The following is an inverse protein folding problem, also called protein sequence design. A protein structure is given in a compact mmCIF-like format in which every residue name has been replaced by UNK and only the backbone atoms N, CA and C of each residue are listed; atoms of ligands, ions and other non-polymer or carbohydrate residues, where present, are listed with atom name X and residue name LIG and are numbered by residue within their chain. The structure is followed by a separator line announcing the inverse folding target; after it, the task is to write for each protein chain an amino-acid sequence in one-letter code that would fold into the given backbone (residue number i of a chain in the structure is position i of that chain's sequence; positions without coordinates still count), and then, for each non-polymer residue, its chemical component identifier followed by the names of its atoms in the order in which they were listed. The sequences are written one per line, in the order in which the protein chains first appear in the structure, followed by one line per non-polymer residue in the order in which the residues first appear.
data_IF_399852287022
#
_entry.id   IF_399852287022
#
_cell.length_a   1.000
_cell.length_b   1.000
_cell.length_c   1.000
_cell.angle_alpha   90.00
_cell.angle_beta   90.00
_cell.angle_gamma   90.00
#
_symmetry.space_group_name_H-M   'P 1'
#
loop_
_entity.id
_entity.type
_entity.pdbx_description
1 polymer ?
#
# COMPACT_ATOMS: atom_id res chain seq x y z
N UNK A 1 38.01 9.08 1.82
CA UNK A 1 39.20 9.54 1.42
C UNK A 1 39.93 10.30 1.67
N UNK A 2 39.30 11.50 2.26
CA UNK A 2 40.19 12.47 2.83
C UNK A 2 40.89 12.03 4.21
N UNK A 3 41.19 10.60 4.66
CA UNK A 3 41.89 10.45 5.80
C UNK A 3 43.17 9.44 5.95
N UNK A 4 43.89 9.85 4.63
CA UNK A 4 44.96 9.02 4.24
C UNK A 4 46.08 9.70 3.63
N UNK A 5 46.04 11.26 3.71
CA UNK A 5 47.10 12.20 3.87
C UNK A 5 47.70 12.92 5.02
N UNK A 6 47.16 12.19 5.99
CA UNK A 6 47.34 12.95 7.35
C UNK A 6 48.23 11.95 8.27
N UNK A 7 48.95 10.70 7.38
CA UNK A 7 49.83 9.52 8.07
C UNK A 7 50.68 10.16 8.74
N UNK A 8 51.78 11.27 8.30
CA UNK A 8 52.89 11.62 8.79
C UNK A 8 52.59 12.25 10.14
N UNK A 9 51.43 12.95 10.74
CA UNK A 9 51.27 13.08 12.54
C UNK A 9 51.06 12.20 13.08
N UNK A 10 51.45 11.79 14.14
CA UNK A 10 50.65 10.83 15.23
C UNK A 10 49.71 11.93 15.97
N UNK A 11 48.95 11.54 16.27
CA UNK A 11 47.44 11.77 16.75
C UNK A 11 47.67 12.25 18.37
N UNK A 12 49.25 12.27 18.84
CA UNK A 12 49.59 12.30 19.76
C UNK A 12 51.16 13.10 19.92
N UNK A 13 50.83 14.38 20.13
CA UNK A 13 51.83 15.22 20.36
C UNK A 13 53.07 14.69 21.10
N UNK A 14 54.50 14.93 20.83
CA UNK A 14 55.45 14.56 21.40
C UNK A 14 55.64 15.27 23.17
N UNK A 15 55.01 16.37 23.32
CA UNK A 15 55.17 16.99 24.17
C UNK A 15 54.05 16.58 25.60
N UNK A 16 53.16 15.98 24.86
CA UNK A 16 51.78 15.04 25.67
C UNK A 16 52.49 13.91 27.00
N UNK A 17 53.22 12.95 25.93
CA UNK A 17 54.08 12.11 26.58
C UNK A 17 55.40 12.24 27.63
N UNK A 18 56.03 13.61 27.17
CA UNK A 18 56.52 14.53 28.62
C UNK A 18 55.84 14.38 29.22
N UNK A 19 54.77 15.45 29.36
CA UNK A 19 54.08 15.68 30.05
C UNK A 19 53.57 15.45 31.63
N UNK A 20 53.13 13.80 30.66
CA UNK A 20 52.49 12.54 31.48
C UNK A 20 53.79 12.05 32.28
N UNK A 21 54.90 11.85 31.75
CA UNK A 21 55.86 11.00 32.40
C UNK A 21 56.18 12.37 33.30
N UNK A 22 57.31 13.51 33.06
CA UNK A 22 56.78 14.54 34.31
C UNK A 22 55.96 14.54 35.47
N UNK A 23 54.55 14.27 35.10
CA UNK A 23 53.53 14.21 36.44
C UNK A 23 53.98 13.20 37.36
N UNK A 24 54.24 11.75 36.53
CA UNK A 24 54.45 11.17 37.69
C UNK A 24 55.62 10.64 37.95
N UNK A 25 56.54 11.04 37.32
CA UNK A 25 58.16 10.19 37.62
C UNK A 25 59.21 11.03 38.28
N UNK A 26 58.89 12.40 37.78
CA UNK A 26 59.60 13.62 38.58
C UNK A 26 61.21 13.69 37.74
N UNK A 27 61.18 13.00 36.55
CA UNK A 27 63.04 12.30 35.89
C UNK A 27 62.67 13.08 34.34
N UNK A 28 64.08 13.56 34.20
CA UNK A 28 64.08 13.68 32.26
C UNK A 28 63.92 12.23 31.64
N UNK A 29 63.26 11.78 30.60
CA UNK A 29 63.25 11.34 29.74
C UNK A 29 64.35 11.23 28.97
N UNK A 30 64.74 10.20 28.16
CA UNK A 30 65.92 10.62 27.28
C UNK A 30 64.53 10.28 26.02
N UNK A 31 65.18 10.92 25.01
CA UNK A 31 64.20 11.34 23.51
C UNK A 31 63.89 10.06 22.65
N UNK A 32 64.90 8.99 22.67
CA UNK A 32 64.22 7.58 22.23
C UNK A 32 63.22 7.08 22.74
N UNK A 33 63.08 7.26 24.05
CA UNK A 33 61.95 6.38 24.90
C UNK A 33 60.62 7.26 24.35
N UNK A 34 60.75 8.56 24.49
CA UNK A 34 59.78 9.38 24.36
C UNK A 34 59.07 8.73 22.73
N UNK A 35 59.91 8.56 21.79
CA UNK A 35 59.16 8.20 20.71
C UNK A 35 59.18 6.87 20.55
N UNK A 36 59.61 6.04 21.16
CA UNK A 36 58.81 4.33 20.95
C UNK A 36 57.64 4.74 22.08
N UNK A 37 57.40 5.16 22.97
CA UNK A 37 56.12 5.36 23.74
C UNK A 37 54.94 5.72 22.58
N UNK A 38 55.57 6.93 22.21
CA UNK A 38 54.53 7.44 21.47
C UNK A 38 54.02 6.49 20.12
N UNK A 39 54.98 6.38 19.40
CA UNK A 39 54.66 5.23 18.31
C UNK A 39 53.96 3.61 18.94
N UNK A 40 54.17 3.64 20.01
CA UNK A 40 52.97 2.48 20.68
C UNK A 40 51.78 3.29 20.92
N UNK A 41 51.83 4.10 21.58
CA UNK A 41 50.46 4.79 22.14
C UNK A 41 49.72 5.25 20.58
N UNK A 42 50.31 5.48 19.97
CA UNK A 42 49.43 6.24 18.68
C UNK A 42 48.83 4.64 17.87
N UNK A 43 49.50 3.50 17.78
CA UNK A 43 49.19 2.12 17.42
C UNK A 43 47.72 1.70 17.43
N UNK A 44 48.10 1.78 19.39
CA UNK A 44 46.62 1.44 20.06
C UNK A 44 45.79 1.97 19.97
N UNK A 45 45.69 3.41 19.93
CA UNK A 45 44.48 4.52 19.78
C UNK A 45 44.03 4.36 18.39
N UNK A 46 45.11 3.97 17.33
CA UNK A 46 44.66 3.23 15.78
C UNK A 46 43.51 1.94 16.08
N UNK A 47 43.96 1.34 16.49
CA UNK A 47 43.49 0.29 17.02
C UNK A 47 42.38 -0.12 17.37
N UNK A 48 41.81 0.94 18.30
CA UNK A 48 41.10 1.45 19.26
C UNK A 48 39.74 1.76 18.51
N UNK A 49 40.35 2.78 17.75
CA UNK A 49 39.34 4.03 16.86
C UNK A 49 38.78 3.33 15.54
N UNK A 50 39.87 1.64 14.94
CA UNK A 50 38.89 1.14 13.83
C UNK A 50 37.94 0.28 14.72
N UNK A 51 38.47 -0.45 15.81
CA UNK A 51 37.35 -1.67 16.51
C UNK A 51 35.89 -0.28 16.66
N UNK A 52 36.26 0.50 16.96
CA UNK A 52 34.98 1.35 17.46
C UNK A 52 34.13 2.17 15.77
N UNK A 53 34.92 2.31 15.20
CA UNK A 53 34.40 2.39 13.39
C UNK A 53 33.55 1.11 13.14
N UNK A 54 33.98 -0.21 13.28
CA UNK A 54 33.18 -1.01 13.06
C UNK A 54 31.88 -1.76 13.88
N UNK A 55 31.98 -0.81 15.21
CA UNK A 55 30.79 -1.13 15.74
C UNK A 55 30.01 0.20 15.99
N UNK A 56 30.31 0.80 15.34
CA UNK A 56 29.40 1.91 14.86
C UNK A 56 28.35 1.47 13.80
N UNK A 57 29.55 0.74 12.41
CA UNK A 57 28.95 0.33 11.11
C UNK A 57 28.45 -1.27 11.72
N UNK A 58 28.32 -1.63 12.57
CA UNK A 58 27.76 -2.85 13.21
C UNK A 58 26.09 -2.53 13.97
N UNK A 59 26.58 -1.53 14.21
CA UNK A 59 24.61 -0.51 14.68
C UNK A 59 24.33 0.32 13.54
N UNK A 60 24.67 0.16 12.07
CA UNK A 60 23.80 0.99 11.25
C UNK A 60 23.94 2.45 11.61
N UNK A 61 24.75 2.86 12.09
CA UNK A 61 25.10 4.76 12.76
C UNK A 61 26.18 5.22 12.18
N UNK A 62 25.69 6.68 12.15
CA UNK A 62 26.64 7.84 11.17
C UNK A 62 27.78 8.04 12.22
N UNK A 63 27.27 8.39 13.52
CA UNK A 63 28.36 9.15 14.66
C UNK A 63 29.04 8.06 15.39
N UNK A 64 29.93 8.20 16.01
CA UNK A 64 30.88 6.99 16.98
C UNK A 64 30.21 7.67 18.48
N UNK A 65 29.49 6.63 19.39
CA UNK A 65 28.92 6.81 20.51
C UNK A 65 30.24 6.19 21.69
N UNK A 66 30.56 7.16 22.26
CA UNK A 66 31.33 6.74 23.59
C UNK A 66 31.05 5.68 24.23
N UNK A 67 30.31 4.76 23.93
CA UNK A 67 30.10 3.20 24.09
C UNK A 67 30.69 2.51 23.16
N UNK A 68 30.64 3.09 21.91
CA UNK A 68 31.76 2.23 20.58
C UNK A 68 32.84 2.18 20.90
N UNK A 69 33.23 3.54 21.49
CA UNK A 69 34.87 3.58 21.94
C UNK A 69 35.19 2.19 23.07
N UNK A 70 34.22 2.35 24.04
CA UNK A 70 34.16 1.45 25.00
C UNK A 70 34.35 0.03 25.24
N UNK A 71 33.82 -0.31 23.88
CA UNK A 71 33.80 -1.75 23.38
C UNK A 71 35.15 -1.50 22.64
N UNK A 72 35.45 -0.86 21.86
CA UNK A 72 36.75 -0.88 20.90
C UNK A 72 37.71 -1.11 22.08
N UNK A 73 37.74 -0.35 23.06
CA UNK A 73 39.08 -0.41 24.22
C UNK A 73 38.65 -1.89 24.93
N UNK A 74 37.90 -2.65 25.07
CA UNK A 74 37.99 -3.53 25.72
C UNK A 74 38.23 -4.36 24.73
N UNK A 75 37.86 -4.48 23.48
CA UNK A 75 38.45 -5.63 22.19
C UNK A 75 40.19 -5.71 22.19
N UNK A 76 40.56 -4.27 22.42
CA UNK A 76 41.79 -4.42 22.36
C UNK A 76 42.88 -4.37 23.76
N UNK A 77 41.67 -5.06 24.48
CA UNK A 77 42.75 -5.51 25.93
C UNK A 77 43.26 -4.44 26.62
N UNK A 78 42.59 -3.29 26.24
CA UNK A 78 42.75 -2.08 27.29
C UNK A 78 42.03 -1.87 28.57
N UNK A 79 42.59 -2.06 29.92
CA UNK A 79 41.68 -1.97 30.68
C UNK A 79 41.09 -0.62 31.18
N UNK A 80 39.66 -0.42 30.90
CA UNK A 80 38.94 0.63 31.25
C UNK A 80 38.81 0.88 33.37
N UNK A 81 39.54 2.10 33.48
CA UNK A 81 39.81 2.43 35.30
C UNK A 81 38.15 2.11 35.32
N UNK A 82 37.36 1.84 36.18
CA UNK A 82 35.78 1.80 36.70
C UNK A 82 35.28 3.26 36.97
N UNK A 83 36.10 4.30 36.96
CA UNK A 83 35.90 6.04 36.70
C UNK A 83 35.79 6.42 35.58
N UNK A 84 36.02 5.86 34.85
CA UNK A 84 35.29 6.28 33.36
C UNK A 84 34.07 5.94 33.40
N UNK A 85 33.10 6.70 33.72
CA UNK A 85 31.68 6.26 34.17
C UNK A 85 31.39 7.14 32.63
N UNK A 86 30.92 6.30 31.73
CA UNK A 86 30.35 6.94 30.13
C UNK A 86 29.95 8.49 30.30
N UNK A 87 30.65 9.30 29.89
CA UNK A 87 30.08 10.71 29.49
C UNK A 87 28.74 10.43 28.75
N UNK A 88 27.47 10.24 30.03
CA UNK A 88 26.41 10.37 29.73
C UNK A 88 25.87 11.81 28.74
N UNK A 89 25.55 11.60 27.75
CA UNK A 89 25.43 12.82 26.89
C UNK A 89 24.13 13.60 27.22
N UNK A 90 23.70 13.92 28.20
CA UNK A 90 22.99 14.49 28.91
C UNK A 90 23.27 16.05 28.91
N UNK A 91 24.88 16.64 29.09
CA UNK A 91 24.24 17.82 29.11
C UNK A 91 25.50 18.34 28.04
N UNK A 92 25.04 19.03 27.07
CA UNK A 92 26.60 19.40 26.15
C UNK A 92 27.64 19.50 26.78
N UNK A 93 28.76 18.51 26.58
CA UNK A 93 29.92 19.33 27.30
C UNK A 93 30.16 20.08 26.53
N UNK A 94 30.31 21.28 27.62
CA UNK A 94 31.52 22.78 27.60
C UNK A 94 32.61 22.10 27.21
N UNK A 95 33.16 21.70 26.97
CA UNK A 95 34.65 21.36 26.48
C UNK A 95 35.56 22.71 26.80
N UNK A 96 36.12 22.63 28.18
CA UNK A 96 36.85 23.91 28.70
C UNK A 96 38.23 23.23 28.76
N UNK A 97 39.18 23.71 28.10
CA UNK A 97 40.09 22.91 27.80
C UNK A 97 41.51 23.45 28.67
N UNK A 98 41.04 22.30 29.79
CA UNK A 98 41.90 22.49 30.79
C UNK A 98 43.39 22.08 31.02
N UNK A 99 44.00 22.62 29.88
CA UNK A 99 45.40 22.12 29.29
C UNK A 99 46.58 23.02 30.06
N UNK A 100 46.01 24.34 30.82
CA UNK A 100 46.63 24.85 31.49
C UNK A 100 46.51 25.31 33.19
N UNK A 101 46.20 24.19 33.61
CA UNK A 101 45.99 23.59 35.22
C UNK A 101 45.43 22.81 36.12
N UNK A 102 46.51 21.46 35.60
CA UNK A 102 46.37 20.29 36.74
C UNK A 102 45.81 20.60 37.89
N UNK A 103 45.78 21.88 38.69
CA UNK A 103 45.82 21.84 40.19
C UNK A 103 44.51 22.01 39.95
N UNK A 104 43.24 22.05 39.50
CA UNK A 104 41.64 22.02 39.69
C UNK A 104 40.69 21.02 39.61
N UNK A 105 40.72 20.18 40.06
CA UNK A 105 39.55 19.38 40.92
C UNK A 105 38.24 20.15 40.87
N UNK A 106 37.55 20.52 40.08
CA UNK A 106 36.06 21.49 40.24
C UNK A 106 35.36 20.04 40.98
N UNK A 107 35.46 20.41 42.12
CA UNK A 107 34.18 19.47 43.36
C UNK A 107 33.37 20.18 42.74
N UNK A 108 32.12 19.40 41.88
CA UNK A 108 31.04 19.48 41.89
C UNK A 108 30.39 20.30 43.03
N UNK A 109 29.98 21.68 42.63
CA UNK A 109 29.10 21.93 43.90
C UNK A 109 27.99 21.63 44.66
N UNK A 110 27.44 21.18 46.03
CA UNK A 110 26.20 20.72 46.34
C UNK A 110 25.26 21.31 45.52
N UNK A 111 25.35 22.20 45.05
CA UNK A 111 23.79 22.96 44.91
C UNK A 111 23.66 22.20 43.11
N UNK A 112 24.73 22.00 42.24
CA UNK A 112 24.48 21.06 40.62
C UNK A 112 24.06 19.96 41.38
N UNK A 113 24.52 19.35 42.22
CA UNK A 113 24.24 17.52 42.94
C UNK A 113 22.69 17.97 43.38
N UNK A 114 21.85 18.80 44.10
CA UNK A 114 20.77 19.20 44.36
C UNK A 114 19.78 19.05 43.20
N UNK A 115 20.45 19.87 41.86
CA UNK A 115 19.65 20.03 41.01
C UNK A 115 19.39 19.07 39.73
N UNK A 116 20.51 18.04 40.08
CA UNK A 116 19.69 16.67 39.28
C UNK A 116 18.99 15.68 39.71
N UNK A 117 19.34 15.78 41.11
CA UNK A 117 18.10 15.39 42.06
C UNK A 117 16.97 15.33 41.64
N UNK A 118 16.31 16.53 41.42
CA UNK A 118 15.02 17.50 40.61
C UNK A 118 14.89 17.13 39.35
N UNK A 119 15.35 17.09 38.57
CA UNK A 119 15.30 16.53 37.23
C UNK A 119 14.75 15.22 36.37
N UNK A 120 13.31 14.88 36.93
CA UNK A 120 12.93 13.54 36.32
C UNK A 120 12.84 13.90 34.99
N UNK A 121 13.86 12.69 33.94
CA UNK A 121 13.38 12.89 32.75
C UNK A 121 12.32 12.20 31.88
N UNK A 122 11.97 12.76 31.29
CA UNK A 122 10.12 12.32 30.74
C UNK A 122 10.95 11.58 29.83
N UNK A 123 10.02 10.18 30.05
CA UNK A 123 10.09 8.62 29.23
C UNK A 123 9.68 9.33 27.66
N UNK A 124 10.66 8.87 26.97
CA UNK A 124 10.53 8.73 25.59
C UNK A 124 9.27 7.58 25.16
N UNK A 125 8.27 7.92 24.32
CA UNK A 125 7.19 7.06 23.59
C UNK A 125 7.94 5.72 23.28
N UNK A 126 6.91 4.86 23.06
CA UNK A 126 7.69 3.44 22.73
C UNK A 126 7.49 3.40 21.18
N UNK A 127 8.66 2.50 20.88
CA UNK A 127 8.93 2.21 18.92
C UNK A 127 7.86 2.14 18.55
N UNK A 128 7.11 2.72 17.89
CA UNK A 128 6.25 2.68 16.53
C UNK A 128 6.53 2.78 15.36
N UNK A 129 6.23 1.73 14.23
CA UNK A 129 6.47 1.24 13.32
C UNK A 129 5.11 2.47 12.27
N UNK A 130 5.35 3.12 11.29
CA UNK A 130 4.50 3.69 10.70
C UNK A 130 4.69 3.21 8.94
N UNK A 131 3.72 2.83 8.23
CA UNK A 131 4.34 2.54 6.98
C UNK A 131 3.64 3.52 6.08
N UNK A 132 3.96 3.77 4.84
CA UNK A 132 3.81 4.25 4.09
C UNK A 132 4.34 4.13 2.56
N UNK A 133 3.68 4.39 1.67
CA UNK A 133 4.41 3.90 0.00
C UNK A 133 5.24 5.13 -0.32
N UNK A 134 6.89 4.10 -0.23
CA UNK A 134 8.03 5.08 -0.88
C UNK A 134 7.89 5.28 -2.27
N UNK A 135 7.94 4.16 -2.87
CA UNK A 135 7.63 4.28 -4.31
C UNK A 135 6.16 3.63 -4.82
N UNK A 136 5.68 3.71 -6.46
CA UNK A 136 4.16 2.77 -7.43
C UNK A 136 5.27 3.44 -8.67
N UNK A 137 5.79 2.06 -8.92
CA UNK A 137 6.34 1.76 -10.45
C UNK A 137 7.67 2.84 -10.81
N UNK A 138 8.36 2.84 -9.79
CA UNK A 138 9.74 3.40 -9.75
C UNK A 138 9.63 4.85 -9.60
N UNK A 139 8.38 5.67 -9.43
CA UNK A 139 7.66 6.68 -9.16
C UNK A 139 7.50 7.30 -7.52
N UNK A 140 8.24 7.85 -7.27
CA UNK A 140 7.62 8.38 -5.53
C UNK A 140 6.23 9.25 -5.77
N UNK A 141 5.42 9.18 -4.52
CA UNK A 141 4.41 9.24 -4.69
C UNK A 141 4.62 10.56 -3.86
N UNK A 142 3.49 11.79 -4.05
CA UNK A 142 3.79 13.17 -3.20
C UNK A 142 3.08 12.89 -1.97
N UNK A 143 3.26 12.04 -1.31
CA UNK A 143 2.93 11.95 0.20
C UNK A 143 3.84 12.47 1.72
N UNK A 144 2.94 13.51 2.52
CA UNK A 144 3.96 14.31 3.34
C UNK A 144 4.98 13.44 4.15
N UNK A 145 4.96 11.86 4.17
CA UNK A 145 6.66 11.14 4.57
C UNK A 145 7.66 11.29 3.68
N UNK A 146 7.24 11.31 2.07
CA UNK A 146 8.13 11.43 1.11
C UNK A 146 8.97 12.84 0.79
N UNK A 147 10.20 12.96 0.41
CA UNK A 147 10.52 13.93 0.41
C UNK A 147 9.79 14.52 -0.89
N UNK A 148 9.81 15.77 -0.69
CA UNK A 148 8.98 16.53 -1.55
C UNK A 148 10.05 16.57 -3.06
N UNK A 149 9.65 16.11 -3.93
CA UNK A 149 10.88 16.16 -5.34
C UNK A 149 10.67 17.58 -5.66
N UNK A 150 11.76 18.43 -4.79
CA UNK A 150 12.19 19.48 -5.49
C UNK A 150 13.16 19.13 -7.25
N UNK A 151 12.04 19.51 -8.30
CA UNK A 151 13.08 19.50 -9.33
C UNK A 151 14.11 20.39 -9.56
N UNK A 152 15.17 20.25 -8.64
CA UNK A 152 16.05 20.50 -8.20
C UNK A 152 16.80 19.87 -9.63
N UNK A 153 17.51 20.64 -10.46
CA UNK A 153 17.92 21.06 -11.65
C UNK A 153 19.54 20.23 -10.52
N UNK A 154 20.16 19.21 -11.57
CA UNK A 154 21.15 18.32 -11.31
C UNK A 154 22.65 19.78 -10.72
N UNK A 155 22.36 20.00 -9.27
CA UNK A 155 23.26 20.94 -8.84
C UNK A 155 24.85 20.92 -8.97
N UNK A 156 25.60 20.11 -9.98
CA UNK A 156 26.66 20.52 -9.82
C UNK A 156 27.20 22.08 -10.24
N UNK A 157 27.32 22.19 -9.21
CA UNK A 157 28.71 23.49 -8.99
C UNK A 157 28.91 24.81 -9.74
N UNK A 158 28.58 25.60 -8.47
CA UNK A 158 29.05 27.15 -8.56
C UNK A 158 29.37 28.27 -9.73
N UNK A 159 27.73 28.93 -9.85
CA UNK A 159 28.15 30.62 -9.93
C UNK A 159 27.67 31.41 -9.48
N UNK A 160 27.22 32.35 -8.92
CA UNK A 160 25.94 33.27 -8.87
C UNK A 160 26.14 34.78 -9.90
N UNK A 161 24.96 33.88 -10.70
CA UNK A 161 24.60 34.72 -11.72
C UNK A 161 22.79 35.61 -11.52
N UNK A 162 23.10 36.85 -10.49
CA UNK A 162 22.06 37.83 -11.52
C UNK A 162 20.14 37.63 -11.38
N UNK A 163 20.00 38.50 -10.29
CA UNK A 163 18.57 38.29 -10.25
C UNK A 163 17.90 39.29 -11.22
N UNK A 164 17.35 38.82 -12.00
CA UNK A 164 16.21 39.53 -12.56
C UNK A 164 14.71 39.58 -12.34
N UNK A 165 13.62 40.64 -11.86
CA UNK A 165 12.97 40.54 -11.21
C UNK A 165 11.89 40.55 -12.18
N UNK A 166 11.04 39.72 -11.97
CA UNK A 166 9.52 39.68 -12.93
C UNK A 166 8.60 39.50 -12.04
N UNK A 167 7.41 40.30 -12.31
CA UNK A 167 6.60 40.60 -10.66
C UNK A 167 5.28 39.57 -11.08
N UNK A 168 5.22 39.06 -9.84
CA UNK A 168 3.86 38.55 -9.68
C UNK A 168 2.71 39.18 -9.26
N UNK A 169 1.57 38.60 -9.79
CA UNK A 169 0.32 39.48 -9.66
C UNK A 169 -0.32 38.81 -8.92
N UNK A 170 -1.20 39.46 -7.88
CA UNK A 170 -1.39 39.31 -6.00
C UNK A 170 -2.95 38.65 -6.20
N UNK A 171 -3.57 38.26 -7.65
CA UNK A 171 -5.20 36.89 -7.67
C UNK A 171 -4.77 35.77 -7.60
N UNK A 172 -3.71 35.43 -6.78
CA UNK A 172 -3.27 33.69 -6.33
C UNK A 172 -3.84 33.48 -4.79
N UNK A 173 -3.43 34.23 -4.12
CA UNK A 173 -4.29 34.09 -2.43
C UNK A 173 -4.77 34.04 -2.40
N UNK A 174 -6.31 34.21 -2.78
CA UNK A 174 -7.91 33.86 -2.70
C UNK A 174 -8.40 33.13 -2.71
N UNK A 175 -7.75 32.00 -4.11
CA UNK A 175 -7.86 30.78 -4.26
C UNK A 175 -7.23 29.68 -3.29
N UNK A 176 -6.34 29.89 -2.68
CA UNK A 176 -5.27 28.73 -1.63
C UNK A 176 -5.96 29.10 -0.03
N UNK A 177 -6.24 29.58 0.03
CA UNK A 177 -7.65 29.56 1.65
C UNK A 177 -8.53 29.16 1.16
N UNK A 178 -9.67 29.03 0.32
CA UNK A 178 -10.70 28.17 0.14
C UNK A 178 -9.98 26.58 0.07
N UNK A 179 -9.11 26.45 -0.02
CA UNK A 179 -9.06 25.41 -0.51
C UNK A 179 -8.53 24.44 1.03
N UNK A 180 -8.43 24.95 2.23
CA UNK A 180 -7.86 24.35 3.22
C UNK A 180 -8.93 23.59 3.80
N UNK A 181 -10.61 24.07 3.88
CA UNK A 181 -11.39 23.74 4.45
C UNK A 181 -12.60 22.56 4.06
N UNK A 182 -11.93 21.61 3.04
CA UNK A 182 -12.39 20.69 2.42
C UNK A 182 -11.75 19.14 2.81
N UNK A 183 -12.45 18.29 3.50
CA UNK A 183 -11.58 16.81 4.03
C UNK A 183 -10.58 16.76 2.51
N UNK A 184 -9.60 16.59 2.95
CA UNK A 184 -8.61 16.23 1.58
C UNK A 184 -9.00 14.59 1.72
N UNK A 185 -10.14 14.15 1.21
CA UNK A 185 -9.52 13.02 0.17
C UNK A 185 -8.66 12.86 -0.66
N UNK A 186 -7.28 12.65 -0.43
CA UNK A 186 -6.45 12.37 -1.36
C UNK A 186 -6.43 12.41 -2.60
N UNK A 187 -6.74 13.45 -3.38
CA UNK A 187 -6.28 13.29 -4.84
C UNK A 187 -5.37 12.79 -5.48
N UNK A 188 -5.68 11.39 -5.02
CA UNK A 188 -4.76 10.59 -5.86
C UNK A 188 -4.61 11.42 -7.90
N UNK A 189 -3.74 12.17 -8.13
CA UNK A 189 -3.73 12.67 -9.26
C UNK A 189 -3.89 11.12 -10.05
N UNK A 190 -4.51 10.58 -10.40
CA UNK A 190 -5.08 9.29 -11.77
C UNK A 190 -3.67 10.22 -12.53
N UNK A 191 -2.19 9.86 -12.73
CA UNK A 191 -1.93 9.69 -14.27
C UNK A 191 -2.13 8.89 -14.75
N UNK A 192 -2.52 9.65 -15.89
CA UNK A 192 -3.06 8.28 -17.13
C UNK A 192 -2.50 7.96 -17.31
N UNK A 193 -2.43 6.29 -17.47
CA UNK A 193 -1.65 4.96 -17.99
C UNK A 193 -0.99 5.73 -18.74
N UNK A 194 0.74 6.15 -17.87
CA UNK A 194 1.75 6.41 -18.24
C UNK A 194 2.41 5.47 -19.36
N UNK A 195 2.63 5.23 -20.53
CA UNK A 195 2.48 3.65 -21.57
C UNK A 195 4.54 3.54 -20.79
N UNK A 196 4.39 2.78 -20.27
CA UNK A 196 5.80 2.69 -20.34
C UNK A 196 6.17 2.06 -21.98
N UNK A 197 7.54 2.46 -22.45
CA UNK A 197 7.84 1.78 -23.49
C UNK A 197 7.61 0.10 -23.74
N UNK A 198 6.81 -0.02 -24.42
CA UNK A 198 6.50 -1.80 -24.36
C UNK A 198 7.51 -1.73 -25.59
N UNK A 199 8.31 -3.17 -25.28
CA UNK A 199 9.18 -4.00 -26.40
C UNK A 199 8.12 -4.55 -27.88
N UNK A 200 8.55 -4.44 -28.67
CA UNK A 200 7.99 -4.59 -29.88
C UNK A 200 7.72 -5.87 -29.80
N UNK A 201 8.12 -7.13 -29.23
CA UNK A 201 7.87 -8.49 -28.72
C UNK A 201 6.66 -8.39 -27.72
N UNK A 202 6.50 -7.95 -27.28
CA UNK A 202 5.41 -7.39 -25.66
C UNK A 202 4.52 -6.57 -27.04
N UNK A 203 3.82 -5.83 -27.76
CA UNK A 203 3.19 -5.09 -28.56
C UNK A 203 2.39 -6.43 -29.13
N UNK A 204 3.45 -7.53 -29.88
CA UNK A 204 2.96 -8.23 -30.82
C UNK A 204 2.25 -9.46 -29.97
N UNK A 205 2.69 -9.71 -29.06
CA UNK A 205 2.38 -10.36 -28.58
C UNK A 205 0.74 -9.98 -27.48
N UNK A 206 0.46 -8.94 -27.44
CA UNK A 206 -0.80 -8.26 -26.50
C UNK A 206 -1.72 -8.35 -28.05
N UNK A 207 -1.18 -8.18 -29.41
CA UNK A 207 -1.83 -7.93 -30.77
C UNK A 207 -2.47 -9.53 -30.35
N UNK A 208 -1.41 -10.65 -30.73
CA UNK A 208 -1.59 -11.97 -30.68
C UNK A 208 -2.77 -12.33 -30.03
N UNK A 209 -2.32 -12.31 -28.73
CA UNK A 209 -3.33 -12.87 -27.75
C UNK A 209 -4.91 -12.08 -27.68
N UNK A 210 -5.00 -10.95 -27.76
CA UNK A 210 -6.32 -10.34 -28.23
C UNK A 210 -7.15 -10.44 -29.40
N UNK A 211 -6.56 -11.41 -30.58
CA UNK A 211 -7.19 -11.51 -31.95
C UNK A 211 -7.16 -12.98 -31.45
N UNK A 212 -6.66 -13.98 -31.24
CA UNK A 212 -6.98 -15.05 -30.84
C UNK A 212 -8.08 -15.40 -29.83
N UNK A 213 -7.94 -14.42 -28.88
CA UNK A 213 -9.30 -14.56 -27.90
C UNK A 213 -10.70 -14.52 -28.72
N UNK A 214 -10.55 -13.56 -29.22
CA UNK A 214 -11.75 -13.50 -30.40
C UNK A 214 -11.79 -14.32 -31.61
N UNK A 215 -10.99 -14.68 -31.86
CA UNK A 215 -10.83 -15.67 -33.16
C UNK A 215 -11.51 -16.72 -32.85
N UNK A 216 -12.00 -17.27 -34.15
CA UNK A 216 -13.47 -18.36 -34.11
C UNK A 216 -12.70 -19.92 -33.47
N UNK A 217 -11.45 -20.11 -33.23
CA UNK A 217 -10.85 -21.24 -32.43
C UNK A 217 -10.61 -21.80 -31.29
N UNK A 218 -11.93 -22.02 -30.54
CA UNK A 218 -11.70 -22.33 -29.31
C UNK A 218 -10.90 -23.11 -28.77
N UNK A 219 -9.95 -24.14 -29.28
CA UNK A 219 -8.67 -24.70 -28.94
C UNK A 219 -7.81 -23.21 -28.37
N UNK A 220 -7.06 -22.57 -29.61
CA UNK A 220 -6.66 -21.64 -29.38
C UNK A 220 -6.39 -20.64 -28.19
N UNK A 221 -7.89 -20.40 -28.69
CA UNK A 221 -8.54 -19.43 -27.60
C UNK A 221 -8.38 -19.83 -25.80
N UNK A 222 -8.57 -20.94 -25.96
CA UNK A 222 -8.01 -21.93 -24.22
C UNK A 222 -6.52 -21.88 -23.47
N UNK A 223 -6.06 -22.12 -25.31
CA UNK A 223 -4.35 -21.90 -24.70
C UNK A 223 -4.02 -20.50 -24.54
N UNK A 224 -4.98 -19.52 -25.24
CA UNK A 224 -4.19 -17.78 -25.18
C UNK A 224 -4.71 -17.42 -23.59
N UNK A 225 -5.83 -18.37 -23.27
CA UNK A 225 -6.24 -17.67 -21.61
C UNK A 225 -5.10 -18.49 -20.60
N UNK A 226 -4.86 -19.46 -20.81
CA UNK A 226 -4.21 -20.61 -19.98
C UNK A 226 -2.27 -19.71 -19.66
N UNK A 227 -2.31 -19.40 -21.25
CA UNK A 227 -0.98 -18.34 -21.04
C UNK A 227 -1.12 -16.91 -20.31
N UNK A 228 -2.06 -16.32 -20.34
CA UNK A 228 -2.55 -15.41 -19.37
C UNK A 228 -2.54 -15.70 -18.07
N UNK A 229 -2.70 -16.72 -17.80
CA UNK A 229 -3.32 -16.94 -16.51
C UNK A 229 -1.63 -17.01 -15.78
N UNK A 230 -0.67 -17.99 -16.50
CA UNK A 230 0.70 -18.63 -16.14
C UNK A 230 1.66 -17.83 -16.31
N UNK A 231 1.73 -16.66 -17.56
CA UNK A 231 3.11 -15.51 -17.49
C UNK A 231 3.19 -14.72 -16.82
N UNK A 232 4.34 -14.44 -16.32
CA UNK A 232 5.19 -13.50 -15.35
C UNK A 232 5.46 -12.12 -15.85
N UNK A 233 5.47 -12.29 -17.11
CA UNK A 233 5.76 -10.74 -17.67
C UNK A 233 4.84 -9.75 -17.82
N UNK A 234 3.38 -9.91 -17.55
CA UNK A 234 1.92 -9.63 -17.62
C UNK A 234 2.07 -7.80 -17.21
N UNK A 235 2.54 -7.82 -15.82
CA UNK A 235 2.12 -6.48 -15.24
C UNK A 235 2.42 -5.19 -15.97
N UNK A 236 3.43 -5.01 -17.29
CA UNK A 236 3.53 -4.00 -17.89
C UNK A 236 2.49 -3.91 -19.37
N UNK A 237 1.75 -4.74 -19.64
CA UNK A 237 0.64 -4.95 -19.82
C UNK A 237 -0.79 -4.76 -19.84
N UNK A 238 -0.83 -4.80 -18.67
CA UNK A 238 -1.91 -4.93 -17.66
C UNK A 238 -2.91 -3.39 -18.19
N UNK A 239 -2.17 -2.22 -18.27
CA UNK A 239 -3.20 -1.29 -18.43
C UNK A 239 -3.45 -1.69 -19.92
N UNK A 240 -2.71 -1.93 -20.58
CA UNK A 240 -3.22 -1.73 -22.12
C UNK A 240 -4.67 -2.96 -22.03
N UNK A 241 -4.42 -4.37 -21.78
CA UNK A 241 -5.11 -5.59 -21.17
C UNK A 241 -6.35 -4.43 -20.57
N UNK A 242 -6.84 -3.85 -19.53
CA UNK A 242 -7.63 -3.18 -18.72
C UNK A 242 -8.53 -2.62 -20.12
N UNK A 243 -7.73 -1.22 -20.71
CA UNK A 243 -8.14 -0.55 -21.64
C UNK A 243 -8.89 -1.51 -22.83
N UNK A 244 -8.42 -2.24 -23.14
CA UNK A 244 -8.71 -3.16 -24.23
C UNK A 244 -10.10 -4.11 -23.92
N UNK A 245 -10.01 -4.49 -22.71
CA UNK A 245 -11.49 -5.04 -21.92
C UNK A 245 -12.67 -3.61 -21.94
N UNK A 246 -12.15 -2.95 -21.59
CA UNK A 246 -13.25 -1.65 -20.97
C UNK A 246 -13.84 -1.39 -22.50
N UNK A 247 -13.25 -0.69 -23.46
CA UNK A 247 -13.11 -0.46 -24.86
C UNK A 247 -13.95 -1.56 -25.53
N UNK A 248 -14.07 -2.76 -25.69
CA UNK A 248 -14.09 -4.13 -25.87
C UNK A 248 -15.81 -4.20 -25.73
N UNK A 249 -15.94 -4.20 -24.24
CA UNK A 249 -16.73 -4.22 -23.39
C UNK A 249 -18.10 -2.98 -23.95
N UNK A 250 -17.34 -1.89 -24.23
CA UNK A 250 -18.56 -0.60 -24.23
C UNK A 250 -19.12 -1.17 -25.69
N UNK A 251 -18.35 -1.68 -26.94
CA UNK A 251 -18.70 -1.89 -27.61
C UNK A 251 -19.71 -3.28 -28.13
N UNK A 252 -19.29 -4.35 -27.34
CA UNK A 252 -20.04 -5.33 -27.79
C UNK A 252 -21.30 -5.26 -26.68
N UNK A 253 -21.72 -4.36 -25.61
CA UNK A 253 -22.98 -3.99 -24.94
C UNK A 253 -23.83 -3.11 -26.35
N UNK A 254 -23.27 -2.75 -27.05
CA UNK A 254 -24.14 -1.71 -27.94
C UNK A 254 -24.30 -2.79 -29.05
N UNK A 255 -23.99 -3.26 -29.37
CA UNK A 255 -23.59 -4.83 -30.40
C UNK A 255 -24.51 -6.32 -29.81
N UNK A 256 -24.99 -5.58 -28.46
CA UNK A 256 -25.60 -7.10 -27.81
C UNK A 256 -24.98 -8.27 -28.59
N UNK A 257 -23.53 -8.28 -28.44
CA UNK A 257 -22.98 -9.63 -28.95
C UNK A 257 -22.52 -10.55 -27.48
N UNK A 258 -23.30 -11.11 -26.96
CA UNK A 258 -23.40 -12.50 -25.62
C UNK A 258 -21.65 -12.66 -25.57
N UNK A 259 -21.41 -13.35 -26.79
CA UNK A 259 -20.48 -14.31 -27.03
C UNK A 259 -19.12 -13.53 -26.69
N UNK A 260 -18.63 -12.15 -27.28
CA UNK A 260 -17.52 -11.48 -26.78
C UNK A 260 -17.24 -10.66 -25.84
N UNK A 261 -19.02 -10.98 -25.28
CA UNK A 261 -18.38 -10.01 -23.47
C UNK A 261 -18.05 -11.73 -23.09
N UNK A 262 -18.18 -12.79 -23.25
CA UNK A 262 -18.15 -13.76 -22.27
C UNK A 262 -16.76 -13.92 -22.33
N UNK A 263 -16.00 -13.94 -23.69
CA UNK A 263 -14.30 -14.04 -24.12
C UNK A 263 -13.72 -12.65 -23.23
N UNK A 264 -14.12 -12.00 -23.15
CA UNK A 264 -13.66 -10.61 -22.43
C UNK A 264 -13.74 -10.84 -21.02
N UNK A 265 -14.60 -11.15 -20.74
CA UNK A 265 -15.10 -11.68 -18.81
C UNK A 265 -13.65 -12.86 -18.58
N UNK A 266 -13.64 -13.93 -19.52
CA UNK A 266 -12.96 -14.86 -19.06
C UNK A 266 -11.53 -14.46 -19.06
N UNK A 267 -11.13 -13.34 -20.15
CA UNK A 267 -9.56 -12.76 -20.14
C UNK A 267 -9.52 -11.95 -18.58
N UNK A 268 -10.52 -11.56 -18.21
CA UNK A 268 -10.24 -10.68 -17.15
C UNK A 268 -10.17 -11.58 -16.02
N UNK A 269 -11.29 -12.85 -15.71
CA UNK A 269 -10.82 -13.49 -15.14
C UNK A 269 -9.57 -14.48 -14.89
N UNK A 270 -9.08 -14.41 -15.86
CA UNK A 270 -7.68 -15.03 -16.21
C UNK A 270 -6.78 -13.96 -15.84
N UNK A 271 -6.28 -12.85 -16.11
CA UNK A 271 -5.52 -11.78 -15.48
C UNK A 271 -5.50 -11.47 -14.07
N UNK A 272 -7.20 -11.94 -12.89
CA UNK A 272 -7.64 -12.09 -12.15
C UNK A 272 -6.63 -13.16 -11.41
N UNK A 273 -6.83 -14.09 -12.22
CA UNK A 273 -5.93 -15.42 -11.70
C UNK A 273 -4.57 -15.62 -11.42
N UNK A 274 -3.98 -14.50 -12.20
CA UNK A 274 -2.63 -14.61 -11.76
C UNK A 274 -2.28 -14.13 -11.39
N UNK A 275 -1.42 -14.62 -10.25
CA UNK A 275 -0.43 -14.36 -8.84
C UNK A 275 0.53 -13.37 -9.32
N UNK A 276 0.91 -13.70 -10.11
CA UNK A 276 2.52 -12.48 -10.58
C UNK A 276 2.05 -10.92 -11.28
N UNK A 277 0.72 -10.90 -11.39
CA UNK A 277 -0.07 -9.37 -11.39
C UNK A 277 -0.76 -8.78 -10.44
N UNK A 278 -0.14 -7.60 -9.88
CA UNK A 278 -1.02 -6.84 -9.37
C UNK A 278 -2.23 -6.05 -9.63
N UNK A 279 -3.31 -6.34 -9.80
CA UNK A 279 -4.56 -5.91 -10.38
C UNK A 279 -4.42 -4.75 -9.54
N UNK A 280 -4.57 -4.63 -8.44
CA UNK A 280 -5.26 -3.24 -7.51
C UNK A 280 -5.44 -1.80 -8.24
N UNK A 281 -4.40 -1.51 -9.18
CA UNK A 281 -4.21 -0.53 -9.93
C UNK A 281 -5.67 -0.03 -10.42
N UNK A 282 -5.38 -1.26 -11.43
CA UNK A 282 -7.00 -1.11 -12.96
C UNK A 282 -8.22 -1.82 -12.05
N UNK A 283 -8.25 -2.07 -10.84
CA UNK A 283 -9.64 -2.37 -9.70
C UNK A 283 -10.81 -1.26 -10.43
N UNK A 284 -10.59 0.05 -10.50
CA UNK A 284 -11.35 1.14 -10.69
C UNK A 284 -11.42 0.82 -12.12
N UNK A 285 -11.13 0.46 -13.25
CA UNK A 285 -11.89 0.17 -14.45
C UNK A 285 -12.33 -1.20 -14.86
N UNK A 286 -11.74 -2.43 -13.81
CA UNK A 286 -12.46 -3.89 -14.10
C UNK A 286 -13.84 -3.62 -13.26
N UNK A 287 -13.91 -3.02 -12.14
CA UNK A 287 -15.51 -2.96 -11.20
C UNK A 287 -16.84 -2.18 -12.04
N UNK A 288 -16.92 -0.97 -12.45
CA UNK A 288 -17.27 -0.19 -13.87
C UNK A 288 -17.72 -1.69 -14.74
N UNK A 289 -16.61 -2.37 -15.09
CA UNK A 289 -16.65 -2.69 -16.95
C UNK A 289 -17.14 -4.05 -16.27
N UNK A 290 -17.11 -4.99 -15.00
CA UNK A 290 -18.01 -6.17 -14.48
C UNK A 290 -19.43 -5.92 -14.52
N UNK A 291 -19.79 -4.73 -13.21
CA UNK A 291 -20.91 -4.26 -12.89
C UNK A 291 -21.71 -3.51 -14.23
N UNK A 292 -20.97 -3.40 -15.01
CA UNK A 292 -21.98 -3.41 -16.26
C UNK A 292 -22.60 -4.27 -17.09
N UNK A 293 -21.12 -4.87 -17.46
CA UNK A 293 -21.89 -6.78 -18.14
C UNK A 293 -22.87 -6.67 -17.17
N UNK A 294 -22.58 -7.17 -15.94
CA UNK A 294 -23.88 -7.67 -14.90
C UNK A 294 -25.39 -7.05 -15.04
N UNK A 295 -25.32 -5.82 -15.09
CA UNK A 295 -26.51 -5.28 -15.15
C UNK A 295 -27.27 -4.64 -16.42
N UNK A 296 -26.43 -5.10 -17.52
CA UNK A 296 -26.98 -5.35 -18.59
C UNK A 296 -28.36 -5.56 -19.09
N UNK A 297 -29.35 -5.21 -19.80
CA UNK A 297 -30.60 -5.45 -20.82
C UNK A 297 -30.47 -6.12 -21.82
N UNK A 298 -29.62 -6.67 -21.56
CA UNK A 298 -29.69 -7.61 -23.24
C UNK A 298 -30.10 -9.47 -23.00
N UNK A 299 -31.15 -9.56 -23.63
CA UNK A 299 -32.34 -10.31 -23.80
C UNK A 299 -31.86 -11.39 -24.39
N UNK A 300 -31.54 -12.80 -23.42
CA UNK A 300 -31.04 -14.20 -24.29
C UNK A 300 -30.67 -14.76 -23.12
N UNK A 301 -30.71 -16.48 -23.60
CA UNK A 301 -30.67 -17.07 -22.25
C UNK A 301 -28.90 -17.29 -21.50
N UNK A 302 -28.56 -16.65 -23.09
CA UNK A 302 -26.67 -16.81 -22.88
C UNK A 302 -26.38 -15.98 -21.32
N UNK A 303 -27.25 -14.46 -21.75
CA UNK A 303 -27.03 -13.31 -20.54
C UNK A 303 -27.28 -13.80 -18.95
N UNK A 304 -28.12 -14.49 -18.52
CA UNK A 304 -27.76 -15.46 -17.49
C UNK A 304 -26.66 -16.12 -16.83
N UNK A 305 -26.07 -16.93 -17.94
CA UNK A 305 -24.71 -17.32 -17.77
C UNK A 305 -23.40 -16.56 -17.25
N UNK A 306 -23.48 -15.20 -18.35
CA UNK A 306 -22.74 -13.94 -17.99
C UNK A 306 -22.82 -13.43 -16.78
N UNK A 307 -24.08 -13.49 -16.57
CA UNK A 307 -24.63 -12.66 -15.22
C UNK A 307 -23.67 -13.26 -13.87
N UNK A 308 -24.30 -14.89 -14.23
CA UNK A 308 -23.56 -14.97 -13.03
C UNK A 308 -22.03 -15.78 -13.41
N UNK A 309 -21.53 -15.52 -14.05
CA UNK A 309 -19.79 -15.31 -14.22
C UNK A 309 -19.50 -14.20 -14.01
N UNK A 310 -20.20 -13.24 -14.13
CA UNK A 310 -19.42 -12.10 -13.72
C UNK A 310 -19.42 -11.72 -12.36
N UNK A 311 -20.99 -12.17 -11.78
CA UNK A 311 -20.76 -12.31 -10.01
C UNK A 311 -20.02 -12.96 -9.61
N UNK A 312 -19.53 -14.32 -9.80
CA UNK A 312 -18.04 -15.03 -9.30
C UNK A 312 -16.91 -14.23 -9.89
N UNK A 313 -17.06 -13.62 -10.46
CA UNK A 313 -15.54 -12.93 -10.85
C UNK A 313 -15.05 -11.23 -10.12
N UNK A 314 -16.46 -10.89 -9.68
CA UNK A 314 -16.59 -9.72 -8.53
C UNK A 314 -16.06 -10.81 -7.17
N UNK A 315 -16.69 -11.81 -6.73
CA UNK A 315 -16.16 -12.28 -5.55
C UNK A 315 -14.55 -12.42 -5.66
N UNK A 316 -13.98 -13.36 -6.82
CA UNK A 316 -12.31 -13.67 -6.53
C UNK A 316 -11.80 -12.83 -6.66
N UNK A 317 -12.54 -11.76 -7.28
CA UNK A 317 -11.80 -10.04 -7.11
C UNK A 317 -11.60 -9.59 -5.32
N UNK A 318 -12.64 -9.61 -5.34
CA UNK A 318 -12.86 -9.65 -3.68
C UNK A 318 -11.70 -10.20 -2.25
N UNK A 319 -11.96 -11.69 -2.99
CA UNK A 319 -10.86 -12.66 -2.16
C UNK A 319 -9.84 -12.15 -2.22
N UNK A 320 -9.00 -11.51 -3.37
CA UNK A 320 -7.76 -11.34 -3.91
C UNK A 320 -7.08 -10.07 -3.31
N UNK A 321 -7.97 -9.57 -2.98
CA UNK A 321 -7.52 -7.73 -2.97
C UNK A 321 -7.87 -7.45 -1.09
N UNK A 322 -8.88 -8.35 -0.59
CA UNK A 322 -8.82 -8.39 0.90
C UNK A 322 -9.06 -6.84 1.97
N UNK A 323 -9.25 -6.12 1.01
CA UNK A 323 -9.63 -4.73 1.72
C UNK A 323 -11.08 -4.38 1.60
N UNK A 324 -11.38 -4.74 3.04
CA UNK A 324 -12.52 -4.16 3.76
C UNK A 324 -13.51 -3.11 2.95
N UNK A 325 -12.76 -1.85 3.03
CA UNK A 325 -13.14 -0.79 2.42
C UNK A 325 -13.81 -0.85 0.50
N UNK A 326 -13.38 -1.94 -0.17
CA UNK A 326 -13.79 -2.16 -1.73
C UNK A 326 -15.12 -3.04 -1.70
N UNK A 327 -14.99 -4.28 -0.44
CA UNK A 327 -16.04 -4.78 -0.50
C UNK A 327 -17.84 -3.62 0.06
N UNK A 328 -17.47 -2.94 0.90
CA UNK A 328 -18.54 -2.09 1.47
C UNK A 328 -18.51 -1.39 0.31
N UNK A 329 -18.04 -0.47 -0.25
CA UNK A 329 -18.04 0.19 -1.27
C UNK A 329 -18.82 -0.41 -2.24
N UNK A 330 -17.87 -1.65 -3.03
CA UNK A 330 -19.07 -2.74 -3.97
C UNK A 330 -20.67 -2.93 -3.71
N UNK A 331 -20.67 -3.22 -2.21
CA UNK A 331 -22.13 -3.64 -1.41
C UNK A 331 -23.07 -2.31 -1.69
N UNK A 332 -22.62 -1.35 -1.04
CA UNK A 332 -23.44 0.26 -1.54
C UNK A 332 -23.65 0.45 -2.89
N UNK A 333 -22.82 0.18 -4.18
CA UNK A 333 -23.26 0.33 -5.41
C UNK A 333 -24.24 -0.83 -6.06
N UNK A 334 -23.69 -2.03 -5.73
CA UNK A 334 -24.96 -2.84 -5.82
C UNK A 334 -26.37 -2.33 -5.59
N UNK A 335 -26.46 -2.15 -4.08
CA UNK A 335 -27.94 -2.02 -3.33
C UNK A 335 -28.32 -0.29 -4.01
N UNK A 336 -27.52 0.66 -4.15
CA UNK A 336 -28.23 1.52 -5.00
C UNK A 336 -28.45 1.20 -6.43
N UNK A 337 -28.37 0.79 -6.82
CA UNK A 337 -28.71 0.07 -8.29
C UNK A 337 -29.91 -0.89 -7.75
N UNK A 338 -30.80 -1.49 -6.89
CA UNK A 338 -31.74 -1.56 -6.81
C UNK A 338 -32.86 -0.76 -6.68
N UNK A 339 -32.61 -0.05 -6.20
CA UNK A 339 -33.61 1.33 -5.92
C UNK A 339 -33.61 1.93 -7.57
N UNK A 340 -33.35 2.14 -8.59
CA UNK A 340 -33.79 2.32 -9.51
C UNK A 340 -34.99 1.92 -9.82
N UNK A 341 -36.13 2.27 -10.13
CA UNK A 341 -37.19 2.83 -10.89
C UNK A 341 -37.41 1.96 -12.14
N UNK A 342 -36.84 1.40 -13.02
CA UNK A 342 -36.48 0.95 -14.22
C UNK A 342 -35.89 -0.70 -14.07
N UNK A 343 -35.47 -0.73 -13.02
CA UNK A 343 -34.92 -2.18 -12.20
C UNK A 343 -34.99 -3.48 -13.18
N UNK A 344 -35.04 -4.04 -14.45
CA UNK A 344 -35.41 -5.26 -15.38
C UNK A 344 -35.31 -6.00 -14.14
N UNK A 345 -36.33 -7.26 -14.11
CA UNK A 345 -36.17 -8.22 -13.17
C UNK A 345 -34.89 -9.21 -13.28
N UNK A 346 -34.13 -9.42 -14.43
CA UNK A 346 -32.21 -10.10 -14.64
C UNK A 346 -31.67 -9.35 -14.01
N UNK A 347 -31.52 -7.71 -13.84
CA UNK A 347 -30.68 -6.80 -13.15
C UNK A 347 -31.18 -7.47 -11.81
N UNK A 348 -32.05 -7.40 -11.00
CA UNK A 348 -32.75 -7.90 -9.90
C UNK A 348 -31.46 -9.29 -8.96
N UNK A 349 -32.20 -10.01 -10.05
CA UNK A 349 -31.10 -11.78 -9.92
C UNK A 349 -30.00 -11.32 -9.97
N UNK A 350 -29.83 -10.86 -10.81
CA UNK A 350 -27.66 -11.08 -10.86
C UNK A 350 -26.96 -10.04 -9.15
N UNK A 351 -27.81 -9.08 -8.80
CA UNK A 351 -27.18 -8.00 -7.77
C UNK A 351 -27.81 -9.40 -6.39
N UNK A 352 -28.76 -10.12 -6.54
CA UNK A 352 -29.08 -11.02 -5.12
C UNK A 352 -28.19 -12.27 -5.27
N UNK A 353 -27.92 -13.06 -6.41
CA UNK A 353 -26.96 -13.57 -6.74
C UNK A 353 -25.77 -13.19 -6.14
N UNK A 354 -25.16 -11.89 -6.65
CA UNK A 354 -23.27 -11.19 -6.09
C UNK A 354 -23.87 -11.36 -4.98
N UNK A 355 -24.84 -10.84 -4.18
CA UNK A 355 -24.31 -10.33 -2.58
C UNK A 355 -24.89 -11.92 -1.49
N UNK A 356 -25.28 -13.14 -2.17
CA UNK A 356 -25.30 -13.83 -1.94
C UNK A 356 -23.74 -14.49 -1.68
N UNK A 357 -23.30 -14.33 -2.93
CA UNK A 357 -21.74 -14.94 -3.13
C UNK A 357 -20.50 -14.19 -2.22
N UNK A 358 -21.17 -13.04 -1.42
CA UNK A 358 -20.52 -12.49 -0.57
C UNK A 358 -20.61 -12.97 0.92
N UNK A 359 -21.17 -13.63 1.00
CA UNK A 359 -21.35 -14.23 2.56
C UNK A 359 -22.79 -14.21 3.42
N UNK A 360 -22.96 -14.46 4.13
CA UNK A 360 -24.09 -14.17 5.28
C UNK A 360 -24.27 -13.08 5.85
N UNK A 361 -22.91 -12.01 6.06
CA UNK A 361 -23.20 -11.16 6.85
C UNK A 361 -23.38 -9.92 5.78
N UNK A 362 -23.54 -9.91 4.61
CA UNK A 362 -23.77 -8.79 4.07
C UNK A 362 -25.07 -9.32 3.49
N UNK A 363 -25.81 -10.58 3.67
CA UNK A 363 -26.79 -11.02 3.17
C UNK A 363 -28.09 -10.49 4.42
N UNK A 364 -27.51 -10.17 5.74
CA UNK A 364 -28.37 -9.28 6.61
C UNK A 364 -28.22 -8.16 6.65
N UNK A 365 -27.05 -7.17 6.47
CA UNK A 365 -27.20 -5.93 6.61
C UNK A 365 -27.67 -5.46 4.98
N UNK A 366 -27.31 -6.10 3.80
CA UNK A 366 -27.75 -5.36 2.89
C UNK A 366 -28.77 -6.04 1.82
N UNK A 367 -29.07 -7.21 2.17
CA UNK A 367 -30.55 -7.65 1.46
C UNK A 367 -31.52 -7.70 1.97
N UNK A 368 -31.74 -8.13 3.07
CA UNK A 368 -32.78 -8.26 3.81
C UNK A 368 -33.71 -6.88 4.13
N UNK A 369 -33.13 -6.06 4.86
CA UNK A 369 -33.79 -4.99 4.42
C UNK A 369 -34.51 -4.16 3.31
N UNK A 370 -33.88 -4.40 1.87
CA UNK A 370 -34.82 -4.26 0.94
C UNK A 370 -35.35 -5.30 0.25
N UNK A 371 -35.74 -6.46 0.59
CA UNK A 371 -36.52 -7.76 0.23
C UNK A 371 -38.05 -6.62 -0.32
N UNK A 372 -38.38 -5.83 0.50
CA UNK A 372 -39.88 -6.06 0.51
C UNK A 372 -39.71 -4.94 -0.82
N UNK A 373 -39.07 -3.87 -1.03
CA UNK A 373 -38.62 -3.65 -1.88
C UNK A 373 -38.20 -3.91 -3.73
N UNK A 374 -37.63 -5.26 -3.26
CA UNK A 374 -37.09 -6.38 -4.60
C UNK A 374 -38.74 -7.00 -4.53
N UNK A 375 -39.77 -7.12 -3.88
CA UNK A 375 -40.71 -7.56 -3.86
C UNK A 375 -42.17 -7.31 -4.74
N UNK A 376 -41.91 -6.08 -4.20
CA UNK A 376 -42.61 -4.47 -4.89
C UNK A 376 -42.50 -4.84 -6.50
N UNK A 377 -41.18 -4.69 -6.52
CA UNK A 377 -40.76 -4.23 -8.03
C UNK A 377 -40.67 -5.93 -9.25
N UNK A 378 -40.89 -7.08 -8.56
CA UNK A 378 -41.01 -8.00 -9.01
C UNK A 378 -42.95 -8.74 -8.83
N UNK A 379 -43.44 -8.38 -8.11
CA UNK A 379 -44.81 -8.70 -8.46
C UNK A 379 -45.64 -8.12 -9.89
N UNK A 380 -45.67 -6.59 -10.76
CA UNK A 380 -46.09 -6.27 -11.83
C UNK A 380 -45.34 -7.20 -12.46
N UNK A 381 -44.33 -7.81 -12.83
CA UNK A 381 -43.76 -9.16 -13.95
C UNK A 381 -44.32 -10.66 -13.46
N UNK A 382 -44.60 -10.81 -12.18
CA UNK A 382 -45.03 -12.29 -11.57
C UNK A 382 -46.55 -12.29 -12.35
N UNK A 383 -47.42 -10.59 -11.72
CA UNK A 383 -49.02 -10.92 -12.33
C UNK A 383 -49.14 -11.01 -14.36
N UNK A 384 -48.39 -10.22 -14.84
CA UNK A 384 -48.40 -10.18 -16.25
C UNK A 384 -48.28 -11.82 -16.44
N UNK A 385 -47.17 -12.03 -16.47
CA UNK A 385 -46.84 -14.29 -16.41
C UNK A 385 -47.78 -15.15 -15.69
N UNK A 386 -48.72 -14.66 -14.88
CA UNK A 386 -50.07 -15.59 -14.68
C UNK A 386 -50.84 -15.32 -15.91
N UNK A 387 -51.35 -14.18 -16.77
CA UNK A 387 -52.08 -14.07 -17.28
C UNK A 387 -51.47 -14.72 -18.81
N UNK A 388 -49.95 -14.77 -19.25
CA UNK A 388 -49.20 -15.22 -20.57
C UNK A 388 -49.83 -17.07 -20.18
N UNK A 389 -49.13 -17.93 -18.85
CA UNK A 389 -49.49 -18.87 -19.01
C UNK A 389 -50.81 -19.52 -18.91
N UNK A 390 -51.78 -19.13 -18.90
CA UNK A 390 -52.89 -19.22 -19.09
C UNK A 390 -53.67 -18.82 -20.63
N UNK A 391 -52.28 -18.54 -21.75
CA UNK A 391 -52.55 -18.31 -22.98
C UNK A 391 -51.32 -19.17 -23.95
N UNK A 392 -50.97 -20.10 -23.13
CA UNK A 392 -50.44 -21.35 -23.66
C UNK A 392 -49.15 -21.42 -24.19
N UNK A 393 -48.04 -20.65 -24.04
CA UNK A 393 -46.26 -20.33 -24.62
C UNK A 393 -45.92 -21.28 -23.34
N UNK A 394 -45.59 -21.85 -23.47
CA UNK A 394 -44.52 -22.51 -22.26
C UNK A 394 -42.57 -22.65 -22.20
N UNK A 395 -42.40 -22.15 -23.28
CA UNK A 395 -40.86 -22.11 -23.28
C UNK A 395 -39.88 -21.08 -22.88
N UNK A 396 -40.28 -19.95 -22.23
CA UNK A 396 -39.28 -19.00 -21.50
C UNK A 396 -39.41 -19.08 -20.27
N UNK A 397 -38.18 -19.64 -19.60
CA UNK A 397 -38.32 -19.24 -18.21
C UNK A 397 -38.57 -18.17 -17.44
N UNK A 398 -40.17 -17.54 -16.97
CA UNK A 398 -40.43 -16.25 -16.86
C UNK A 398 -38.85 -15.57 -15.64
N UNK A 399 -38.27 -14.52 -16.49
CA UNK A 399 -37.29 -14.03 -15.51
C UNK A 399 -37.90 -13.59 -14.21
N UNK A 400 -39.13 -13.32 -13.96
CA UNK A 400 -39.37 -12.95 -12.17
C UNK A 400 -39.63 -14.09 -11.86
N UNK A 401 -40.16 -15.42 -12.32
CA UNK A 401 -40.68 -16.32 -11.14
C UNK A 401 -38.92 -16.90 -10.78
N UNK A 402 -37.88 -16.63 -11.85
CA UNK A 402 -36.64 -17.08 -11.51
C UNK A 402 -35.94 -16.52 -10.72
N UNK A 403 -36.18 -15.19 -10.67
CA UNK A 403 -35.37 -14.12 -9.10
C UNK A 403 -36.07 -14.56 -8.31
N UNK A 404 -37.46 -14.95 -8.08
CA UNK A 404 -38.54 -14.93 -6.71
C UNK A 404 -37.62 -16.62 -6.29
N UNK A 405 -37.55 -17.60 -7.12
CA UNK A 405 -36.94 -18.83 -6.58
C UNK A 405 -35.79 -18.63 -6.31
N UNK A 406 -34.52 -18.17 -6.53
CA UNK A 406 -33.55 -17.83 -6.12
C UNK A 406 -34.04 -17.22 -5.30
N UNK A 407 -34.26 -16.10 -4.72
CA UNK A 407 -34.16 -15.17 -3.62
C UNK A 407 -34.57 -16.34 -2.50
N UNK A 408 -35.90 -17.05 -3.19
CA UNK A 408 -36.29 -17.99 -1.86
C UNK A 408 -35.78 -19.50 -1.73
N UNK A 409 -34.75 -19.25 -2.12
CA UNK A 409 -33.73 -20.63 -1.68
C UNK A 409 -32.60 -20.04 -0.75
N UNK A 410 -32.07 -18.47 -1.31
CA UNK A 410 -31.32 -17.74 -0.61
C UNK A 410 -31.59 -17.61 0.73
N UNK A 411 -32.89 -17.76 1.13
CA UNK A 411 -33.45 -17.16 2.21
C UNK A 411 -33.88 -18.58 2.81
N UNK A 412 -34.16 -19.22 2.45
CA UNK A 412 -34.16 -20.83 2.72
C UNK A 412 -32.52 -21.69 3.31
N UNK A 413 -31.61 -21.49 2.58
CA UNK A 413 -30.49 -21.75 2.72
C UNK A 413 -29.75 -20.89 4.30
N UNK A 414 -29.98 -20.02 4.14
CA UNK A 414 -29.67 -18.85 5.60
C UNK A 414 -30.68 -19.08 6.59
N UNK A 415 -31.74 -19.71 6.53
CA UNK A 415 -32.64 -20.06 7.68
C UNK A 415 -32.13 -21.43 8.36
N UNK A 416 -30.80 -22.34 6.63
CA UNK A 416 -30.59 -23.60 7.82
C UNK A 416 -29.43 -23.56 8.56
N UNK A 417 -28.71 -22.42 8.54
CA UNK A 417 -27.74 -21.91 9.46
C UNK A 417 -27.96 -21.36 10.60
N UNK A 418 -26.70 -21.72 11.39
CA UNK A 418 -27.04 -21.56 12.86
C UNK A 418 -27.39 -20.22 13.35
N UNK A 419 -26.63 -19.37 12.51
CA UNK A 419 -26.94 -17.57 12.64
C UNK A 419 -28.36 -17.10 12.18
N UNK A 420 -28.87 -17.92 10.93
CA UNK A 420 -30.25 -17.70 10.55
C UNK A 420 -31.05 -18.21 11.78
N UNK A 421 -31.09 -19.29 12.25
CA UNK A 421 -32.16 -19.39 13.61
C UNK A 421 -32.17 -18.60 14.60
N UNK A 422 -31.06 -17.49 14.89
CA UNK A 422 -31.12 -16.66 16.15
C UNK A 422 -32.10 -15.33 15.60
N UNK A 423 -31.64 -14.69 14.00
CA UNK A 423 -32.52 -14.14 14.02
C UNK A 423 -33.46 -13.97 13.16
N UNK A 424 -34.14 -15.20 12.81
CA UNK A 424 -34.85 -15.52 12.53
C UNK A 424 -36.43 -14.62 12.11
N UNK A 425 -37.10 -13.95 13.55
CA UNK A 425 -38.15 -13.47 14.13
C UNK A 425 -37.94 -12.10 13.64
N UNK A 426 -36.80 -11.45 13.88
CA UNK A 426 -36.42 -10.17 12.91
C UNK A 426 -37.02 -9.78 11.45
N UNK A 427 -36.56 -11.12 10.62
CA UNK A 427 -37.40 -10.67 9.20
C UNK A 427 -38.14 -11.84 8.73
N UNK A 428 -39.10 -12.40 9.87
CA UNK A 428 -40.11 -13.05 9.44
C UNK A 428 -41.43 -12.78 8.64
N UNK A 429 -41.46 -11.41 8.84
CA UNK A 429 -42.87 -10.78 7.46
C UNK A 429 -41.72 -10.39 6.31
N UNK A 430 -41.05 -10.70 6.25
CA UNK A 430 -40.30 -10.30 4.95
C UNK A 430 -40.05 -11.95 4.03
N UNK A 431 -39.56 -12.52 5.23
CA UNK A 431 -39.53 -14.22 4.66
C UNK A 431 -40.93 -14.80 4.16
N UNK A 432 -42.30 -13.92 4.34
CA UNK A 432 -43.31 -14.67 3.93
C UNK A 432 -43.76 -13.95 2.83
N UNK A 433 -43.60 -13.14 2.46
CA UNK A 433 -43.14 -12.46 0.94
C UNK A 433 -42.95 -13.47 -0.59
N UNK A 434 -42.06 -14.19 0.24
CA UNK A 434 -41.15 -15.21 -0.69
C UNK A 434 -41.81 -16.80 -0.51
N UNK A 435 -42.60 -16.75 0.52
CA UNK A 435 -43.38 -18.20 0.22
C UNK A 435 -42.24 -19.31 1.90
N UNK A 436 -41.31 -18.37 2.29
CA UNK A 436 -40.77 -19.28 3.17
C UNK A 436 -41.75 -19.03 4.82
N UNK A 437 -41.65 -19.86 5.35
CA UNK A 437 -42.33 -19.77 6.41
C UNK A 437 -41.41 -20.25 8.09
#
# INVERSE_FOLDING_TARGET
MHLEEESGKGFIDADFVKTLFDINSKKSISEAINDTALSQLNSILFEVLMKAKDNRTACSRVQISPEDLRIGMRDSGVNIPLSCEVYKVGRANRFTPAFANVKKTAAATMGEIQDAMREMKKPVADVTMLAHWLVIDGVVPNVPENPAVDVAEESFEAAPVVQNHLKRSPSSLLVREAARKLPKTEQVQYKTTTTHALSMEQQVFFKEIMETVIGPDDAKRTEAIHCIRSDTGLQPLLPRFSRAIVDGVRVNLIQENVAFLIYLMRVAEALVLNTHVKIEKVLHDFFPTIISCMVTHVSGDATWALREFCAKLLQRILIRVKDASVKERLVSILVKALYRRDAHPAMIYAIVYTLNLFGADVLENALFPHLEIIAKQISPFLAESKQQNEAGDRSTSNPAKRVHDFTARCIRSYLSSERGREKSNEFRHVFHLFGCR
#
